data_IF_887650880401
#
_entry.id   IF_887650880401
#
_cell.length_a   1.000
_cell.length_b   1.000
_cell.length_c   1.000
_cell.angle_alpha   90.00
_cell.angle_beta   90.00
_cell.angle_gamma   90.00
#
_symmetry.space_group_name_H-M   'P 1'
#
loop_
_entity.id
_entity.type
_entity.pdbx_description
1 polymer ?
#
# COMPACT_ATOMS: atom_id res chain seq x y z
N UNK A 1 -4.10 -18.12 7.89
CA UNK A 1 -4.50 -16.60 8.08
C UNK A 1 -4.26 -15.57 7.37
N UNK A 2 -3.46 -15.63 6.20
CA UNK A 2 -3.39 -14.15 4.95
C UNK A 2 -4.53 -14.78 3.92
N UNK A 3 -4.98 -15.69 3.24
CA UNK A 3 -6.08 -15.66 2.84
C UNK A 3 -7.65 -15.49 3.32
N UNK A 4 -7.32 -15.79 4.88
CA UNK A 4 -8.51 -15.17 5.25
C UNK A 4 -8.79 -13.24 6.16
N UNK A 5 -7.56 -12.97 6.46
CA UNK A 5 -7.36 -11.58 6.19
C UNK A 5 -8.04 -11.05 4.95
N UNK A 6 -7.03 -11.07 3.56
CA UNK A 6 -7.45 -10.70 2.37
C UNK A 6 -8.85 -11.18 1.90
N UNK A 7 -9.29 -11.95 2.61
CA UNK A 7 -11.15 -12.51 1.48
C UNK A 7 -11.68 -11.24 2.61
N UNK A 8 -11.64 -11.33 3.65
CA UNK A 8 -12.12 -10.29 4.68
C UNK A 8 -12.00 -9.27 4.17
N UNK A 9 -11.10 -8.51 3.97
CA UNK A 9 -10.28 -7.10 3.36
C UNK A 9 -11.29 -6.73 2.15
N UNK A 10 -11.59 -7.96 1.16
CA UNK A 10 -11.81 -7.74 0.00
C UNK A 10 -13.82 -7.51 0.35
N UNK A 11 -14.39 -8.15 1.01
CA UNK A 11 -15.84 -8.29 1.22
C UNK A 11 -16.25 -6.94 2.03
N UNK A 12 -15.46 -7.02 3.05
CA UNK A 12 -15.68 -5.63 4.10
C UNK A 12 -15.79 -4.37 2.72
N UNK A 13 -14.64 -4.61 1.87
CA UNK A 13 -14.79 -3.26 0.95
C UNK A 13 -15.80 -3.11 -0.36
N UNK A 14 -16.23 -4.70 -0.57
CA UNK A 14 -17.69 -4.61 -1.52
C UNK A 14 -18.68 -3.84 -0.66
N UNK A 15 -18.95 -4.71 0.62
CA UNK A 15 -20.24 -4.11 1.30
C UNK A 15 -19.91 -2.76 1.99
N UNK A 16 -19.03 -2.09 2.01
CA UNK A 16 -18.58 -0.46 2.16
C UNK A 16 -19.25 0.21 0.93
N UNK A 17 -19.35 0.05 -0.24
CA UNK A 17 -19.96 0.34 -1.28
C UNK A 17 -21.45 0.79 -1.03
N UNK A 18 -22.13 -0.12 -0.21
CA UNK A 18 -23.62 0.50 0.19
C UNK A 18 -23.62 0.51 1.86
N UNK A 19 -22.76 0.01 2.80
CA UNK A 19 -22.92 0.72 4.12
C UNK A 19 -21.38 1.17 5.37
N UNK A 20 -21.31 2.50 5.27
CA UNK A 20 -19.93 3.00 5.46
C UNK A 20 -19.16 2.27 6.82
N UNK A 21 -20.12 2.02 7.43
CA UNK A 21 -19.13 1.55 8.42
C UNK A 21 -18.35 0.00 8.12
N UNK A 22 -18.66 -0.75 6.83
CA UNK A 22 -17.75 -1.76 6.80
C UNK A 22 -16.22 -1.04 5.92
N UNK A 23 -16.15 0.06 5.53
CA UNK A 23 -15.00 0.83 4.97
C UNK A 23 -13.93 1.33 6.53
N UNK A 24 -14.59 0.79 7.26
CA UNK A 24 -13.85 1.35 8.84
C UNK A 24 -13.26 -0.12 9.18
N UNK A 25 -13.46 -0.60 9.01
CA UNK A 25 -13.66 -2.35 9.43
C UNK A 25 -12.80 -2.88 8.38
N UNK A 26 -12.35 -2.76 6.99
CA UNK A 26 -11.53 -2.56 6.10
C UNK A 26 -10.28 -1.49 6.27
N UNK A 27 -10.02 -1.22 7.31
CA UNK A 27 -9.46 -0.34 7.67
C UNK A 27 -8.58 -0.86 8.75
N UNK A 28 -9.61 -1.43 9.45
CA UNK A 28 -9.43 -2.55 10.66
C UNK A 28 -8.45 -3.87 10.01
N UNK A 29 -9.21 -3.82 9.45
CA UNK A 29 -8.70 -5.49 8.88
C UNK A 29 -7.08 -5.44 8.62
N UNK A 30 -6.76 -4.22 7.47
CA UNK A 30 -5.31 -3.81 7.35
C UNK A 30 -4.35 -4.00 8.21
N UNK A 31 -4.70 -3.58 9.60
CA UNK A 31 -4.20 -3.20 10.64
C UNK A 31 -3.90 -4.65 12.10
N UNK A 32 -4.82 -5.44 11.71
CA UNK A 32 -4.68 -6.96 12.60
C UNK A 32 -3.39 -7.13 12.48
N UNK A 33 -2.68 -7.34 11.34
CA UNK A 33 -1.62 -8.55 11.51
C UNK A 33 -0.48 -7.44 12.44
N UNK A 34 -0.58 -6.38 12.86
CA UNK A 34 0.23 -5.49 13.48
C UNK A 34 0.49 -6.49 15.43
N UNK A 35 -0.99 -7.05 15.50
CA UNK A 35 -1.36 -7.47 17.07
C UNK A 35 -0.59 -9.21 16.83
N UNK A 36 -0.61 -9.96 15.72
CA UNK A 36 -0.17 -11.14 15.77
C UNK A 36 1.27 -11.29 14.92
N UNK A 37 1.91 -10.62 14.17
CA UNK A 37 2.84 -11.18 13.26
C UNK A 37 4.04 -10.72 13.94
N UNK A 38 5.56 -11.12 13.56
CA UNK A 38 6.71 -10.51 13.76
C UNK A 38 6.74 -8.70 13.68
N UNK A 39 6.29 -8.27 14.70
CA UNK A 39 6.98 -6.54 14.25
C UNK A 39 8.29 -5.93 13.53
N UNK A 40 9.46 -6.60 14.14
CA UNK A 40 10.83 -6.90 13.10
C UNK A 40 10.49 -6.59 11.73
N UNK A 41 9.57 -7.67 11.22
CA UNK A 41 9.52 -7.59 9.72
C UNK A 41 8.93 -6.36 9.50
N UNK A 42 7.93 -5.41 9.96
CA UNK A 42 7.56 -4.14 9.45
C UNK A 42 9.01 -3.32 9.59
N UNK A 43 10.04 -3.20 10.01
CA UNK A 43 10.99 -2.39 10.05
C UNK A 43 10.79 -1.53 10.60
N UNK A 44 9.97 -1.09 11.24
CA UNK A 44 9.17 0.56 12.14
C UNK A 44 10.72 0.98 12.70
N UNK A 45 11.48 0.36 13.24
CA UNK A 45 12.70 1.12 13.91
C UNK A 45 13.81 1.41 12.69
N UNK A 46 13.90 0.82 11.86
CA UNK A 46 14.83 0.72 10.32
C UNK A 46 14.57 2.32 10.06
N UNK A 47 15.98 3.15 10.44
CA UNK A 47 15.67 4.74 9.83
C UNK A 47 15.90 4.72 8.17
N UNK A 48 16.79 3.80 8.19
CA UNK A 48 16.70 3.56 6.52
C UNK A 48 15.52 3.67 5.98
N UNK A 49 14.29 3.38 5.96
CA UNK A 49 13.44 3.61 5.24
C UNK A 49 12.84 4.48 5.42
N UNK A 50 12.80 5.76 6.34
CA UNK A 50 12.26 7.00 6.14
C UNK A 50 13.42 7.61 4.78
N UNK A 51 15.07 7.36 4.89
CA UNK A 51 15.74 7.91 3.79
C UNK A 51 15.39 7.20 2.33
N UNK A 52 15.36 5.70 2.02
CA UNK A 52 14.49 5.77 0.94
C UNK A 52 13.76 5.87 0.53
N UNK A 53 12.41 6.03 1.38
CA UNK A 53 11.39 6.74 0.85
C UNK A 53 11.34 8.26 0.37
N UNK A 54 12.23 8.80 1.41
CA UNK A 54 12.03 10.30 1.04
C UNK A 54 12.66 10.63 -0.31
N UNK A 55 14.12 10.07 -0.24
CA UNK A 55 15.16 10.03 -1.84
C UNK A 55 13.97 9.68 -3.04
N UNK A 56 13.19 8.27 -2.62
CA UNK A 56 12.17 7.68 -3.66
C UNK A 56 11.10 8.86 -4.38
N UNK A 57 10.87 9.64 -3.16
CA UNK A 57 9.57 10.42 -3.15
C UNK A 57 10.27 11.89 -3.94
N UNK A 58 11.45 12.07 -4.02
CA UNK A 58 11.81 13.42 -5.06
C UNK A 58 11.75 13.20 -6.12
N UNK A 59 10.88 12.33 -6.83
CA UNK A 59 10.99 12.24 -8.65
C UNK A 59 9.30 13.03 -8.54
N UNK A 60 8.46 12.72 -8.05
CA UNK A 60 7.07 13.80 -7.53
C UNK A 60 7.67 15.05 -7.09
N UNK A 61 8.26 15.60 -6.63
CA UNK A 61 8.00 17.29 -5.77
C UNK A 61 7.80 18.06 -7.04
N UNK A 62 8.43 17.97 -8.43
CA UNK A 62 8.24 18.85 -9.50
C UNK A 62 6.50 19.20 -9.94
N UNK A 63 6.18 17.96 -9.51
CA UNK A 63 4.57 17.94 -10.07
C UNK A 63 3.23 18.06 -9.08
N UNK A 64 3.62 17.92 -7.88
CA UNK A 64 3.22 18.26 -6.55
C UNK A 64 3.05 19.45 -5.81
N UNK A 65 2.09 20.01 -5.27
CA UNK A 65 1.91 21.11 -4.45
C UNK A 65 1.38 20.55 -3.25
N UNK A 66 2.29 20.14 -1.83
CA UNK A 66 2.32 19.70 -0.60
C UNK A 66 2.08 20.65 0.43
N UNK A 67 0.10 20.43 0.84
CA UNK A 67 -0.25 20.97 1.82
C UNK A 67 -0.39 20.23 3.15
N UNK A 68 -0.71 20.80 3.94
CA UNK A 68 -0.54 20.65 5.33
C UNK A 68 -1.79 19.18 5.44
N UNK A 69 -3.28 19.74 4.90
CA UNK A 69 -4.03 19.06 4.51
C UNK A 69 -3.98 17.23 4.07
N UNK A 70 -2.81 17.35 2.90
CA UNK A 70 -2.62 16.13 2.76
C UNK A 70 -2.18 15.25 3.60
N UNK A 71 -1.39 15.16 4.83
CA UNK A 71 -1.26 14.47 5.34
C UNK A 71 -2.34 13.65 5.88
N UNK A 72 -3.45 14.16 5.85
CA UNK A 72 -4.42 13.01 6.38
C UNK A 72 -4.82 11.66 5.72
N UNK A 73 -4.02 12.02 4.36
CA UNK A 73 -3.70 10.28 3.37
C UNK A 73 -3.08 9.59 3.92
N UNK A 74 -2.26 10.02 4.81
CA UNK A 74 -0.86 9.04 4.84
C UNK A 74 -1.41 7.65 5.53
N UNK A 75 -1.87 8.07 7.00
CA UNK A 75 -2.44 6.68 7.40
C UNK A 75 -2.85 5.52 6.56
N UNK A 76 -3.62 5.60 5.63
CA UNK A 76 -4.07 4.88 4.76
C UNK A 76 -3.15 4.07 4.11
N UNK A 77 -1.94 5.23 2.98
CA UNK A 77 -0.64 4.35 2.28
C UNK A 77 -0.26 3.74 3.84
N UNK A 78 0.01 3.83 4.83
CA UNK A 78 1.09 3.12 5.70
C UNK A 78 0.00 2.05 6.21
N UNK A 79 -1.05 1.82 6.54
CA UNK A 79 -1.68 0.69 7.24
C UNK A 79 -1.82 -0.28 5.94
N UNK A 80 -2.13 -0.14 4.48
CA UNK A 80 -2.32 -0.79 3.25
C UNK A 80 -0.65 -1.12 2.82
N UNK A 81 0.29 -0.63 3.35
CA UNK A 81 1.90 -1.61 3.15
C UNK A 81 2.14 -1.94 4.41
N UNK A 82 1.54 -2.16 5.29
CA UNK A 82 1.49 -2.98 6.36
C UNK A 82 0.89 -4.51 6.11
N UNK A 83 -0.42 -4.59 6.02
CA UNK A 83 -0.21 -5.23 5.29
C UNK A 83 -0.03 -5.99 3.98
N UNK A 84 -0.02 -5.47 3.05
CA UNK A 84 0.53 -6.06 1.74
C UNK A 84 1.89 -6.33 1.80
N UNK A 85 2.87 -5.17 2.20
CA UNK A 85 4.23 -5.78 2.51
C UNK A 85 4.54 -6.62 3.21
N UNK A 86 4.38 -5.65 4.29
CA UNK A 86 4.64 -6.26 5.91
C UNK A 86 4.77 -7.91 6.27
N UNK A 87 3.51 -8.31 5.88
CA UNK A 87 2.15 -9.20 6.42
C UNK A 87 2.74 -10.30 4.82
N UNK A 88 1.83 -9.77 3.74
CA UNK A 88 1.77 -10.27 2.63
C UNK A 88 2.96 -10.84 1.82
N UNK A 89 3.55 -10.17 1.42
CA UNK A 89 4.75 -10.31 1.08
C UNK A 89 5.68 -10.68 1.37
N UNK A 90 5.94 -10.94 2.70
CA UNK A 90 6.59 -12.01 3.69
C UNK A 90 6.12 -12.84 3.55
N UNK A 91 5.06 -13.35 4.10
CA UNK A 91 4.52 -14.22 4.36
C UNK A 91 5.09 -15.61 2.52
N UNK A 92 4.40 -14.76 1.40
CA UNK A 92 4.71 -15.45 0.57
C UNK A 92 6.26 -15.67 0.13
N UNK A 93 6.93 -14.91 0.78
CA UNK A 93 8.69 -14.94 0.21
C UNK A 93 8.86 -15.96 0.95
N UNK A 94 8.32 -16.57 2.32
CA UNK A 94 9.32 -17.83 2.97
C UNK A 94 8.61 -18.68 2.12
N UNK A 95 7.79 -19.01 0.76
CA UNK A 95 7.95 -19.97 -0.14
C UNK A 95 8.12 -20.11 -1.35
N UNK A 96 8.38 -18.86 -1.99
CA UNK A 96 8.01 -18.58 -3.69
C UNK A 96 9.08 -17.72 -3.82
N UNK A 97 10.31 -17.42 -2.78
CA UNK A 97 11.20 -16.48 -3.38
C UNK A 97 10.63 -14.98 -3.70
N UNK A 98 11.31 -13.67 -3.27
CA UNK A 98 11.22 -12.33 -3.14
C UNK A 98 10.40 -12.12 -4.31
N UNK A 99 11.24 -12.18 -5.55
CA UNK A 99 10.35 -11.78 -7.00
C UNK A 99 9.19 -12.01 -7.34
N UNK A 100 8.76 -13.44 -7.04
CA UNK A 100 7.62 -13.70 -7.16
C UNK A 100 6.52 -13.03 -6.18
N UNK A 101 7.24 -13.20 -5.21
CA UNK A 101 6.41 -12.87 -3.83
C UNK A 101 5.86 -11.07 -4.00
N UNK A 102 6.84 -9.92 -4.79
CA UNK A 102 6.30 -8.95 -4.65
C UNK A 102 5.58 -9.14 -6.34
N UNK A 103 5.40 -9.53 -7.08
CA UNK A 103 4.74 -9.81 -8.28
C UNK A 103 2.99 -10.20 -7.56
N UNK A 104 3.22 -11.21 -7.52
CA UNK A 104 1.76 -12.02 -6.47
C UNK A 104 1.13 -10.61 -5.58
N UNK A 105 2.22 -9.91 -4.52
CA UNK A 105 1.53 -8.93 -3.68
C UNK A 105 0.77 -8.19 -4.16
N UNK A 106 1.41 -7.68 -5.70
CA UNK A 106 0.96 -6.13 -6.32
C UNK A 106 -0.17 -6.89 -6.81
N UNK A 107 -0.33 -7.67 -7.44
CA UNK A 107 -1.70 -8.26 -8.12
C UNK A 107 -2.48 -8.47 -7.03
N UNK A 108 -2.17 -8.51 -5.76
CA UNK A 108 -3.52 -8.56 -4.87
C UNK A 108 -3.95 -7.31 -4.33
N UNK A 109 -2.94 -6.67 -4.44
CA UNK A 109 -3.11 -5.25 -3.96
C UNK A 109 -4.37 -4.14 -5.24
N UNK A 110 -3.78 -5.31 -6.53
CA UNK A 110 -4.64 -4.18 -7.76
C UNK A 110 -6.22 -4.83 -7.35
N UNK A 111 -6.97 -5.82 -6.74
CA UNK A 111 -7.85 -5.97 -6.66
C UNK A 111 -9.12 -4.83 -5.34
N UNK A 112 -8.41 -4.70 -4.46
CA UNK A 112 -8.89 -4.39 -3.89
C UNK A 112 -9.49 -2.25 -4.35
N UNK A 113 -8.53 -2.03 -5.34
CA UNK A 113 -8.33 -0.86 -5.67
C UNK A 113 -9.80 -0.94 -6.73
N UNK A 114 -9.66 -2.37 -7.55
CA UNK A 114 -10.59 -2.48 -8.79
C UNK A 114 -12.05 -2.65 -7.96
N UNK A 115 -12.15 -3.10 -6.37
CA UNK A 115 -13.36 -2.98 -6.04
C UNK A 115 -14.29 -1.71 -5.68
N UNK A 116 -13.41 -1.05 -5.13
CA UNK A 116 -13.79 0.70 -5.01
C UNK A 116 -14.11 1.38 -6.27
N UNK A 117 -12.96 1.09 -7.11
CA UNK A 117 -13.23 1.86 -8.63
C UNK A 117 -13.21 1.15 -9.78
N UNK A 118 -14.06 0.50 -10.17
CA UNK A 118 -14.56 -0.38 -11.69
C UNK A 118 -13.47 0.47 -12.70
N UNK A 119 -12.03 0.68 -12.59
CA UNK A 119 -11.45 1.21 -14.16
C UNK A 119 -10.11 0.81 -14.29
N UNK A 120 -9.76 1.06 -15.98
CA UNK A 120 -8.28 0.99 -16.16
C UNK A 120 -7.43 1.73 -15.04
N UNK A 121 -7.32 3.06 -14.88
CA UNK A 121 -6.57 3.49 -14.05
C UNK A 121 -6.67 2.78 -12.09
N UNK A 122 -7.34 1.96 -12.04
CA UNK A 122 -7.72 1.36 -10.79
C UNK A 122 -6.83 -0.28 -11.21
N UNK A 123 -6.47 -0.52 -12.24
CA UNK A 123 -5.64 -1.68 -12.80
C UNK A 123 -4.36 -1.25 -12.55
N UNK A 124 -4.08 0.11 -13.18
CA UNK A 124 -2.73 0.50 -13.81
C UNK A 124 -1.87 0.92 -12.01
N UNK A 125 -2.57 0.26 -10.93
CA UNK A 125 -1.94 0.77 -9.72
C UNK A 125 -1.54 -0.81 -9.50
N UNK A 126 -0.90 -1.86 -10.25
CA UNK A 126 -0.48 -2.33 -10.27
C UNK A 126 1.41 -2.11 -10.43
N UNK A 127 1.51 -1.22 -11.13
CA UNK A 127 2.87 -0.73 -11.58
C UNK A 127 3.26 -0.36 -10.48
N UNK A 128 2.84 0.86 -9.47
CA UNK A 128 3.37 1.25 -8.73
C UNK A 128 3.53 0.48 -7.40
N UNK A 129 2.95 -0.48 -7.62
CA UNK A 129 3.05 -1.66 -6.30
C UNK A 129 3.88 -2.37 -6.10
N UNK A 130 4.50 -2.86 -7.49
CA UNK A 130 5.44 -3.67 -7.91
C UNK A 130 6.81 -2.57 -7.20
N UNK A 131 7.07 -1.38 -7.23
CA UNK A 131 8.01 -0.09 -6.72
C UNK A 131 8.28 -0.63 -5.24
N UNK A 132 6.56 -0.75 -4.89
CA UNK A 132 6.21 -0.69 -3.03
C UNK A 132 7.22 -1.75 -2.92
N UNK A 133 6.74 -2.92 -3.06
CA UNK A 133 7.38 -4.39 -2.92
C UNK A 133 8.78 -4.20 -3.29
N UNK A 134 9.41 -3.61 -4.08
CA UNK A 134 10.94 -3.44 -3.80
C UNK A 134 11.46 -2.70 -3.03
N UNK A 135 11.18 -1.35 -2.91
CA UNK A 135 11.36 -0.52 -2.05
C UNK A 135 10.84 -0.90 -0.41
N UNK A 136 10.08 -1.66 -0.37
CA UNK A 136 10.51 -2.31 1.28
C UNK A 136 11.44 -3.57 1.45
N UNK A 137 11.51 -4.53 0.18
CA UNK A 137 12.60 -5.38 0.60
C UNK A 137 13.70 -4.57 0.60
N UNK A 138 14.62 -3.87 -0.30
CA UNK A 138 16.04 -2.74 -0.25
C UNK A 138 15.86 -2.31 1.38
N UNK A 139 15.05 -1.84 1.47
CA UNK A 139 14.62 -0.80 3.02
C UNK A 139 14.68 -1.84 4.15
N UNK A 140 13.86 -2.94 4.24
CA UNK A 140 13.55 -4.18 5.38
C UNK A 140 12.80 -3.03 6.37
N UNK A 141 12.12 -1.98 5.96
CA UNK A 141 10.82 -1.52 6.30
C UNK A 141 9.92 -0.34 5.22
N UNK A 142 8.36 -0.52 6.32
CA UNK A 142 7.57 -0.58 5.76
C UNK A 142 7.31 1.18 5.25
N UNK A 143 8.26 2.03 6.03
CA UNK A 143 8.32 3.55 6.08
C UNK A 143 8.69 3.66 4.50
N UNK A 144 9.71 3.32 3.94
CA UNK A 144 10.21 3.63 2.69
C UNK A 144 8.61 3.51 1.61
N UNK A 145 7.96 2.17 1.71
CA UNK A 145 6.82 2.10 0.75
C UNK A 145 5.81 3.03 1.03
N UNK A 146 5.51 2.89 1.86
CA UNK A 146 4.30 4.36 2.57
C UNK A 146 4.42 5.14 2.23
N UNK A 147 5.86 6.13 2.55
CA UNK A 147 6.06 7.24 2.28
C UNK A 147 6.20 7.86 1.15
N UNK A 148 6.71 6.43 -0.21
CA UNK A 148 6.34 6.81 -1.45
C UNK A 148 5.43 6.34 -2.50
N UNK A 149 4.50 5.68 -1.42
CA UNK A 149 3.12 5.89 -1.59
C UNK A 149 2.09 6.54 -1.87
N UNK A 150 2.24 7.25 -0.57
CA UNK A 150 2.14 8.35 -0.32
C UNK A 150 1.78 9.59 -1.29
N UNK A 151 3.74 9.83 -1.78
CA UNK A 151 4.40 10.64 -2.73
C UNK A 151 3.15 10.23 -3.99
N UNK A 152 3.40 9.02 -4.62
CA UNK A 152 3.10 8.53 -5.55
C UNK A 152 1.08 8.82 -5.80
N UNK A 153 0.39 8.79 -4.69
CA UNK A 153 -0.81 9.33 -4.39
C UNK A 153 -1.40 10.60 -5.03
N UNK A 154 -0.15 11.35 -4.32
CA UNK A 154 -0.52 12.85 -4.26
C UNK A 154 -0.19 13.19 -5.75
N UNK A 155 1.06 12.41 -6.20
CA UNK A 155 1.30 12.87 -7.69
C UNK A 155 0.05 12.55 -9.13
N UNK A 156 -0.56 10.99 -8.69
CA UNK A 156 -1.76 10.75 -9.17
C UNK A 156 -2.77 11.46 -9.38
N UNK A 157 -3.39 12.60 -7.85
CA UNK A 157 -4.50 12.87 -8.06
C UNK A 157 -4.37 14.24 -8.39
N UNK A 158 -3.53 15.24 -8.33
CA UNK A 158 -2.98 16.35 -8.46
C UNK A 158 -2.36 16.57 -9.73
N UNK A 159 -1.82 15.94 -10.94
CA UNK A 159 -1.15 15.89 -11.70
C UNK A 159 -2.24 14.93 -12.78
N UNK A 160 -1.52 13.25 -12.86
CA UNK A 160 -2.19 12.41 -13.53
C UNK A 160 -3.50 12.31 -13.93
N UNK A 161 -4.50 12.60 -12.97
CA UNK A 161 -5.57 12.54 -13.25
C UNK A 161 -5.99 13.16 -13.70
N UNK A 162 -6.00 14.38 -13.71
CA UNK A 162 -6.98 15.67 -14.93
C UNK A 162 -6.51 15.37 -16.07
N UNK A 163 -5.38 14.80 -16.27
CA UNK A 163 -5.13 14.51 -17.80
C UNK A 163 -5.51 13.64 -17.89
N UNK A 164 -6.22 12.43 -17.19
CA UNK A 164 -6.62 11.32 -17.84
C UNK A 164 -8.32 11.15 -17.56
N UNK A 165 -8.60 11.97 -17.13
CA UNK A 165 -10.22 12.60 -17.28
C UNK A 165 -10.75 12.97 -18.38
#
# INVERSE_FOLDING_TARGET
MVLLLYSLLCIFLFLGKEHFIFYYLSSIVLLIPVLFYNLESFGFLKFKGFIYGIVSSLLFLPFITLSVSDLRFFPQAFSEEIFFRGYIQNELSKKSGIHLSIFITSFLFTIPHFILNPSVLSVMVFFPSVVFGYLYYYSNSVWASSIFHFFSNLFFWQYLRPILS
#
